data_IF_658462885975
#
_entry.id   IF_658462885975
#
_cell.length_a   1.000
_cell.length_b   1.000
_cell.length_c   1.000
_cell.angle_alpha   90.00
_cell.angle_beta   90.00
_cell.angle_gamma   90.00
#
_symmetry.space_group_name_H-M   'P 1'
#
loop_
_entity.id
_entity.type
_entity.pdbx_description
1 polymer ?
#
# COMPACT_ATOMS: atom_id res chain seq x y z
N UNK A 1 3.21 -15.36 -0.10
CA UNK A 1 4.45 -14.39 0.07
C UNK A 1 4.53 -13.73 1.20
N UNK A 2 3.93 -12.83 1.42
CA UNK A 2 3.87 -11.76 2.29
C UNK A 2 4.24 -12.51 4.19
N UNK A 3 3.60 -13.69 3.97
CA UNK A 3 3.73 -14.60 4.97
C UNK A 3 4.89 -14.80 5.44
N UNK A 4 5.69 -15.56 4.10
CA UNK A 4 7.25 -16.15 4.17
C UNK A 4 7.88 -14.74 4.03
N UNK A 5 7.65 -13.66 4.31
CA UNK A 5 8.60 -12.53 4.64
C UNK A 5 8.56 -12.47 5.81
N UNK A 6 7.44 -12.44 6.38
CA UNK A 6 7.10 -12.40 7.68
C UNK A 6 7.61 -13.11 8.34
N UNK A 7 7.92 -14.46 8.12
CA UNK A 7 8.25 -15.30 8.66
C UNK A 7 9.77 -14.85 8.66
N UNK A 8 10.78 -14.94 7.37
CA UNK A 8 12.29 -14.83 7.28
C UNK A 8 12.28 -13.67 8.05
N UNK A 9 11.73 -12.23 8.01
CA UNK A 9 12.05 -11.35 9.38
C UNK A 9 11.72 -11.34 10.51
N UNK A 10 10.76 -12.44 10.68
CA UNK A 10 11.21 -12.91 12.22
C UNK A 10 12.04 -13.38 12.59
N UNK A 11 12.28 -14.42 12.20
CA UNK A 11 13.11 -15.30 12.49
C UNK A 11 14.63 -14.50 12.14
N UNK A 12 15.08 -13.99 11.13
CA UNK A 12 16.16 -12.36 11.02
C UNK A 12 15.87 -12.02 12.30
N UNK A 13 15.18 -11.41 12.73
CA UNK A 13 15.50 -10.86 13.75
C UNK A 13 15.26 -11.03 15.14
N UNK A 14 14.68 -12.06 14.94
CA UNK A 14 15.12 -13.01 16.72
C UNK A 14 16.51 -13.93 16.55
N UNK A 15 17.52 -13.94 15.37
CA UNK A 15 18.55 -14.20 15.46
C UNK A 15 19.48 -12.73 15.95
N UNK A 16 18.97 -11.97 15.03
CA UNK A 16 20.02 -10.41 15.00
C UNK A 16 19.83 -10.06 16.84
N UNK A 17 18.55 -10.56 17.15
CA UNK A 17 18.15 -9.91 18.70
C UNK A 17 18.96 -10.78 19.55
N UNK A 18 18.77 -12.55 19.62
CA UNK A 18 19.64 -12.91 19.96
C UNK A 18 21.67 -12.96 20.15
N UNK A 19 21.78 -12.27 19.28
CA UNK A 19 23.11 -12.31 18.99
C UNK A 19 23.72 -10.78 19.69
N UNK A 20 23.04 -9.95 20.60
CA UNK A 20 23.10 -9.33 21.24
C UNK A 20 24.04 -8.69 21.77
N UNK A 21 25.82 -9.54 22.08
CA UNK A 21 26.83 -9.59 21.98
C UNK A 21 28.20 -8.70 21.58
N UNK A 22 27.64 -8.44 20.37
CA UNK A 22 28.56 -8.21 19.09
C UNK A 22 27.86 -7.07 18.31
N UNK A 23 29.00 -5.62 18.23
CA UNK A 23 28.48 -4.74 18.22
C UNK A 23 27.79 -4.51 16.59
N UNK A 24 26.65 -3.67 17.29
CA UNK A 24 25.62 -3.63 16.26
C UNK A 24 25.74 -2.65 15.13
N UNK A 25 26.17 -3.24 13.76
CA UNK A 25 26.84 -2.70 12.52
C UNK A 25 25.54 -1.56 12.16
N UNK A 26 25.76 -0.53 11.52
CA UNK A 26 25.10 0.44 11.26
C UNK A 26 24.46 0.10 10.39
N UNK A 27 22.82 0.77 9.76
CA UNK A 27 22.18 0.21 8.92
C UNK A 27 22.55 0.35 7.65
N UNK A 28 23.52 1.06 7.43
CA UNK A 28 24.31 0.90 6.06
C UNK A 28 25.68 0.01 6.08
N UNK A 29 25.56 -0.99 6.92
CA UNK A 29 26.64 -1.96 6.73
C UNK A 29 25.69 -3.01 6.27
N UNK A 30 24.27 -2.76 5.91
CA UNK A 30 23.48 -4.40 5.91
C UNK A 30 22.66 -3.37 4.10
N UNK A 31 22.82 -2.25 4.16
CA UNK A 31 22.67 -1.70 2.89
C UNK A 31 23.16 -0.58 2.36
N UNK A 32 24.24 -1.46 2.10
CA UNK A 32 25.57 -0.32 1.48
C UNK A 32 25.17 0.41 0.11
N UNK A 33 24.52 -0.43 -1.28
CA UNK A 33 24.05 0.04 -1.99
C UNK A 33 22.79 0.76 -2.10
N UNK A 34 21.92 0.86 -0.97
CA UNK A 34 20.60 1.32 -0.93
C UNK A 34 20.47 2.15 0.00
N UNK A 35 21.61 3.08 0.57
CA UNK A 35 21.37 3.53 2.06
C UNK A 35 20.53 4.99 1.18
N UNK A 36 20.33 5.41 0.19
CA UNK A 36 19.52 6.59 -0.23
C UNK A 36 17.67 6.04 -0.05
N UNK A 37 17.70 4.95 -0.74
CA UNK A 37 16.44 4.76 -0.72
C UNK A 37 16.08 4.32 0.97
N UNK A 38 16.66 3.44 1.67
CA UNK A 38 16.61 3.73 3.13
C UNK A 38 16.46 5.26 3.68
N UNK A 39 17.21 6.31 3.29
CA UNK A 39 17.29 7.15 4.36
C UNK A 39 15.64 7.95 3.84
N UNK A 40 15.08 8.16 2.69
CA UNK A 40 14.42 8.35 1.79
C UNK A 40 12.87 7.87 2.93
N UNK A 41 12.81 6.41 3.00
CA UNK A 41 11.65 5.60 3.20
C UNK A 41 11.65 5.95 4.84
N UNK A 42 12.48 6.10 5.62
CA UNK A 42 13.11 6.61 7.29
C UNK A 42 12.29 8.09 7.47
N UNK A 43 12.12 9.17 6.28
CA UNK A 43 11.50 10.35 6.71
C UNK A 43 10.21 10.43 7.13
N UNK A 44 10.02 10.61 8.05
CA UNK A 44 8.36 10.75 8.76
C UNK A 44 7.78 11.74 8.05
N UNK A 45 6.43 11.13 7.36
CA UNK A 45 5.43 11.79 6.65
C UNK A 45 4.84 12.23 7.62
N UNK A 46 4.91 12.62 8.49
CA UNK A 46 3.84 13.39 9.93
C UNK A 46 3.31 14.60 9.71
N UNK A 47 2.66 15.14 9.48
CA UNK A 47 2.34 17.00 10.01
C UNK A 47 2.86 16.88 8.19
N UNK A 48 3.30 16.38 7.42
CA UNK A 48 4.17 17.20 5.86
C UNK A 48 2.44 17.13 5.28
N UNK A 49 2.17 18.81 4.48
CA UNK A 49 1.47 19.21 2.98
C UNK A 49 1.29 17.73 2.29
N UNK A 50 -0.15 17.79 1.62
CA UNK A 50 -0.17 17.09 0.50
C UNK A 50 1.06 17.12 -0.71
N UNK A 51 1.22 17.80 -1.01
CA UNK A 51 2.38 18.30 -2.21
C UNK A 51 3.53 17.81 -1.56
N UNK A 52 4.30 18.28 -0.37
CA UNK A 52 5.80 17.58 0.20
C UNK A 52 5.63 16.16 0.21
N UNK A 53 4.56 15.43 0.44
CA UNK A 53 4.37 14.16 0.83
C UNK A 53 4.78 13.27 -0.47
N UNK A 54 3.66 13.98 -2.06
CA UNK A 54 3.72 13.59 -3.20
C UNK A 54 5.06 13.49 -3.81
N UNK A 55 6.25 14.57 -3.63
CA UNK A 55 7.16 15.19 -3.82
C UNK A 55 7.94 14.03 -3.37
N UNK A 56 8.40 13.77 -2.21
CA UNK A 56 8.92 12.87 -1.81
C UNK A 56 8.25 11.57 -2.26
N UNK A 57 7.25 10.86 -2.45
CA UNK A 57 6.85 9.78 -3.18
C UNK A 57 7.86 10.02 -4.50
N UNK A 58 7.73 10.75 -5.45
CA UNK A 58 8.22 10.85 -6.49
C UNK A 58 9.64 10.46 -6.49
N UNK A 59 10.03 10.93 -5.49
CA UNK A 59 11.17 11.12 -5.30
C UNK A 59 12.07 9.15 -4.87
N UNK A 60 11.03 8.32 -4.00
CA UNK A 60 10.93 7.08 -3.85
C UNK A 60 11.09 6.05 -5.21
N UNK A 61 9.81 6.51 -5.81
CA UNK A 61 9.45 5.74 -6.99
C UNK A 61 10.48 6.16 -7.99
N UNK A 62 11.69 7.43 -8.50
CA UNK A 62 12.42 7.39 -9.12
C UNK A 62 13.98 6.32 -8.66
N UNK A 63 13.83 6.48 -7.14
CA UNK A 63 15.03 5.65 -6.61
C UNK A 63 14.54 3.88 -7.10
N UNK A 64 13.10 3.53 -6.70
CA UNK A 64 12.36 2.55 -6.96
C UNK A 64 12.82 1.88 -8.59
N UNK A 65 12.34 2.61 -9.54
CA UNK A 65 12.53 2.30 -10.94
C UNK A 65 14.00 2.07 -11.03
N UNK A 66 14.72 3.40 -10.68
CA UNK A 66 16.75 3.09 -11.07
C UNK A 66 16.87 1.67 -10.55
N UNK A 67 16.39 1.23 -9.94
CA UNK A 67 16.93 -0.08 -9.38
C UNK A 67 16.01 -1.35 -10.15
N UNK A 68 14.95 -0.78 -10.64
CA UNK A 68 14.39 -2.24 -11.63
C UNK A 68 14.77 -1.77 -13.17
N UNK A 69 15.53 -1.07 -13.62
CA UNK A 69 15.91 -0.25 -15.07
C UNK A 69 17.25 -0.59 -15.45
N UNK A 70 18.21 -0.34 -14.07
CA UNK A 70 19.59 -0.11 -14.68
C UNK A 70 20.71 -1.18 -14.31
N UNK A 71 20.09 -1.92 -13.37
CA UNK A 71 20.89 -3.16 -12.13
C UNK A 71 19.68 -4.39 -12.26
N UNK A 72 18.85 -4.69 -12.97
CA UNK A 72 17.98 -5.81 -12.92
C UNK A 72 18.73 -7.10 -12.19
N UNK A 73 19.22 -7.22 -11.34
CA UNK A 73 19.77 -8.36 -10.52
C UNK A 73 18.58 -8.76 -9.58
N UNK A 74 17.88 -9.87 -9.72
CA UNK A 74 16.50 -10.29 -8.42
C UNK A 74 17.20 -9.95 -6.69
N UNK A 75 18.00 -9.82 -6.69
CA UNK A 75 18.77 -9.28 -5.13
C UNK A 75 18.49 -7.96 -5.40
N UNK A 76 18.91 -6.93 -5.79
CA UNK A 76 18.96 -5.28 -5.87
C UNK A 76 17.08 -5.05 -5.53
N UNK A 77 16.58 -5.91 -6.39
CA UNK A 77 14.85 -5.64 -6.71
C UNK A 77 14.45 -6.29 -5.55
N UNK A 78 14.59 -7.27 -5.06
CA UNK A 78 14.73 -8.22 -3.69
C UNK A 78 14.75 -7.08 -2.58
N UNK A 79 15.94 -6.59 -2.15
CA UNK A 79 16.72 -5.77 -1.26
C UNK A 79 15.75 -4.34 -0.90
N UNK A 80 15.30 -3.66 -1.91
CA UNK A 80 14.91 -2.38 -2.28
C UNK A 80 13.10 -2.91 -1.91
N UNK A 81 12.31 -3.68 -2.95
CA UNK A 81 11.40 -4.14 -1.90
C UNK A 81 10.96 -4.55 -0.75
N UNK A 82 11.91 -5.46 0.28
CA UNK A 82 12.21 -5.55 1.42
C UNK A 82 11.86 -4.59 2.38
N UNK A 83 12.75 -3.37 2.12
CA UNK A 83 13.29 -2.30 2.63
C UNK A 83 11.21 -1.69 2.24
N UNK A 84 11.24 -1.24 1.40
CA UNK A 84 9.51 -0.75 0.97
C UNK A 84 8.73 -1.35 1.59
N UNK A 85 8.90 -2.79 2.03
CA UNK A 85 7.89 -3.25 2.92
C UNK A 85 8.20 -2.48 4.80
N UNK A 86 9.32 -2.79 4.78
CA UNK A 86 9.73 -2.89 6.44
C UNK A 86 9.59 -1.18 6.58
N UNK A 87 9.65 -0.36 6.08
CA UNK A 87 9.80 0.99 5.94
C UNK A 87 8.70 1.47 5.65
N UNK A 88 7.75 0.36 5.19
CA UNK A 88 6.44 1.32 3.81
C UNK A 88 5.42 1.74 4.43
N UNK A 89 5.46 2.57 5.22
CA UNK A 89 4.53 3.81 5.56
C UNK A 89 4.05 4.84 4.39
N UNK A 90 4.98 4.84 3.63
CA UNK A 90 5.17 5.99 2.59
C UNK A 90 3.74 5.05 1.32
N UNK A 91 3.61 3.80 1.36
CA UNK A 91 3.14 3.20 0.59
C UNK A 91 1.59 3.76 0.98
N UNK A 92 1.10 3.08 1.97
CA UNK A 92 0.01 3.54 1.96
C UNK A 92 -0.29 4.98 2.22
N UNK A 93 0.12 5.89 2.40
CA UNK A 93 0.41 7.43 2.04
C UNK A 93 0.32 7.29 0.22
N UNK A 94 0.74 6.91 -0.62
CA UNK A 94 0.59 6.21 -1.53
C UNK A 94 -0.52 6.33 -2.12
N UNK A 95 -1.40 5.30 -1.71
CA UNK A 95 -2.52 4.63 -1.86
C UNK A 95 -3.99 5.92 -1.36
N UNK A 96 -3.55 6.38 -0.32
CA UNK A 96 -4.56 8.05 0.01
C UNK A 96 -4.37 8.67 -0.53
N UNK A 97 -2.92 9.59 -1.02
CA UNK A 97 -2.53 10.45 -1.76
C UNK A 97 -3.40 10.45 -3.28
N UNK A 98 -2.89 9.01 -3.71
CA UNK A 98 -3.98 8.41 -5.07
C UNK A 98 -5.18 9.20 -5.24
N UNK A 99 -5.89 8.78 -3.90
CA UNK A 99 -7.89 9.17 -3.73
C UNK A 99 -8.03 9.84 -3.13
N UNK A 100 -7.68 10.72 -2.49
CA UNK A 100 -7.59 12.47 -1.38
C UNK A 100 -6.68 13.59 -2.89
N UNK A 101 -5.90 13.30 -3.34
CA UNK A 101 -5.03 14.33 -4.58
C UNK A 101 -5.35 14.35 -5.76
N UNK A 102 -5.13 15.45 -6.61
CA UNK A 102 -5.22 15.79 -7.79
C UNK A 102 -5.13 14.58 -8.93
N UNK A 103 -5.83 14.28 -9.79
CA UNK A 103 -5.54 12.99 -11.14
C UNK A 103 -4.03 13.05 -11.24
N UNK A 104 -3.14 14.09 -12.08
CA UNK A 104 -2.14 13.96 -12.66
C UNK A 104 -0.78 13.23 -12.47
N UNK A 105 -0.77 12.89 -11.02
CA UNK A 105 0.04 12.30 -10.11
C UNK A 105 -0.09 10.60 -10.06
N UNK A 106 -1.51 10.29 -10.83
CA UNK A 106 -1.74 8.59 -10.82
C UNK A 106 -0.77 7.82 -11.20
N UNK A 107 0.35 7.65 -12.54
CA UNK A 107 0.54 6.47 -12.90
C UNK A 107 2.09 6.01 -11.75
N UNK A 108 2.74 7.67 -10.98
CA UNK A 108 3.92 7.03 -10.45
C UNK A 108 3.08 6.17 -9.22
N UNK A 109 2.41 6.51 -8.40
CA UNK A 109 1.65 6.05 -7.14
C UNK A 109 1.08 4.70 -7.82
N UNK A 110 0.45 4.51 -8.83
CA UNK A 110 -0.33 2.91 -8.87
C UNK A 110 0.94 2.28 -9.41
N UNK A 111 2.17 2.94 -10.10
CA UNK A 111 3.22 2.34 -10.02
C UNK A 111 4.28 1.69 -8.91
N UNK A 112 4.30 2.07 -8.02
CA UNK A 112 4.78 1.84 -6.61
C UNK A 112 3.57 0.71 -6.30
N UNK A 113 2.52 1.37 -5.82
CA UNK A 113 1.64 0.13 -5.54
C UNK A 113 1.77 -1.12 -6.21
N UNK A 114 2.21 -1.43 -7.56
CA UNK A 114 1.94 -2.49 -8.41
C UNK A 114 3.37 -3.36 -8.14
N UNK A 115 4.35 -1.89 -7.78
CA UNK A 115 5.82 -2.73 -7.33
C UNK A 115 5.51 -3.04 -5.85
N UNK A 116 5.07 -2.62 -5.24
CA UNK A 116 4.68 -2.94 -3.74
C UNK A 116 4.04 -4.75 -3.58
N UNK A 117 3.40 -4.89 -4.39
CA UNK A 117 2.15 -6.22 -4.19
C UNK A 117 3.22 -7.05 -5.28
N UNK A 118 3.78 -6.73 -6.08
CA UNK A 118 4.46 -7.84 -7.13
C UNK A 118 6.13 -7.13 -7.96
N UNK A 119 7.16 -7.11 -7.39
CA UNK A 119 8.06 -6.87 -6.99
C UNK A 119 9.01 -7.41 -8.32
N UNK A 120 8.75 -8.79 -8.21
CA UNK A 120 10.02 -9.55 -9.31
C UNK A 120 8.80 -9.67 -10.71
N UNK A 121 7.97 -8.95 -10.79
CA UNK A 121 6.80 -9.31 -12.12
C UNK A 121 7.59 -8.22 -13.16
N UNK A 122 8.07 -9.86 -14.32
CA UNK A 122 8.14 -8.61 -15.40
C UNK A 122 7.36 -7.66 -16.13
N UNK A 123 8.27 -6.81 -16.94
CA UNK A 123 7.61 -5.40 -17.27
C UNK A 123 6.07 -5.45 -18.14
N UNK A 124 6.23 -6.25 -18.46
CA UNK A 124 4.55 -6.51 -19.20
C UNK A 124 3.26 -7.34 -17.80
N UNK A 125 3.91 -7.62 -17.41
CA UNK A 125 2.90 -8.35 -16.37
C UNK A 125 2.37 -6.94 -15.65
N UNK A 126 3.64 -6.47 -14.97
CA UNK A 126 3.61 -5.38 -14.68
C UNK A 126 2.45 -4.33 -14.81
N UNK A 127 2.59 -3.68 -15.96
CA UNK A 127 1.87 -3.07 -17.40
C UNK A 127 0.32 -3.54 -17.32
N UNK A 128 -0.08 -4.92 -16.86
CA UNK A 128 -1.20 -5.20 -17.09
C UNK A 128 -1.77 -5.11 -15.52
N UNK A 129 -1.07 -5.01 -14.28
CA UNK A 129 -1.41 -4.64 -13.47
C UNK A 129 -1.79 -2.96 -12.91
N UNK A 130 -0.99 -2.22 -14.06
CA UNK A 130 -0.97 -0.85 -13.53
C UNK A 130 -2.92 -0.67 -14.48
N UNK A 131 -2.97 -1.59 -15.46
CA UNK A 131 -3.80 -0.84 -16.50
C UNK A 131 -5.06 -1.34 -15.52
N UNK A 132 -5.28 -2.50 -15.46
CA UNK A 132 -6.39 -3.06 -14.29
C UNK A 132 -6.52 -2.22 -13.38
N UNK A 133 -5.50 -1.66 -12.77
CA UNK A 133 -5.37 -1.24 -11.01
C UNK A 133 -5.58 0.84 -11.45
N UNK A 134 -5.40 1.18 -12.63
CA UNK A 134 -5.72 2.92 -13.26
C UNK A 134 -7.21 2.57 -13.56
N UNK A 135 -7.91 1.40 -13.97
CA UNK A 135 -9.79 1.47 -14.37
C UNK A 135 -10.05 1.54 -13.02
N UNK A 136 -9.73 0.52 -12.45
CA UNK A 136 -10.61 1.01 -10.78
C UNK A 136 -10.02 2.19 -10.42
N UNK A 137 -8.71 2.60 -10.03
CA UNK A 137 -8.56 4.46 -9.97
C UNK A 137 -9.82 4.84 -9.97
N UNK A 138 -9.82 5.12 -11.62
CA UNK A 138 -10.41 6.38 -12.17
C UNK A 138 -12.25 6.00 -11.84
N UNK A 139 -12.73 4.50 -11.82
CA UNK A 139 -13.96 4.61 -11.27
C UNK A 139 -14.10 4.86 -9.61
N UNK A 140 -13.24 4.49 -8.56
CA UNK A 140 -13.57 5.00 -7.38
C UNK A 140 -13.37 6.81 -7.33
N UNK A 141 -12.66 7.22 -8.53
CA UNK A 141 -12.44 9.34 -8.57
C UNK A 141 -13.75 8.99 -8.96
N UNK A 142 -14.59 8.60 -10.23
CA UNK A 142 -16.03 8.78 -10.28
C UNK A 142 -17.08 9.01 -8.89
N UNK A 143 -16.72 7.68 -8.63
CA UNK A 143 -17.88 7.19 -7.49
C UNK A 143 -17.21 8.37 -6.27
N UNK A 144 -16.61 8.88 -6.08
CA UNK A 144 -16.10 9.70 -5.35
C UNK A 144 -16.94 10.85 -5.58
N UNK A 145 -16.73 11.36 -6.44
CA UNK A 145 -17.59 12.30 -7.47
C UNK A 145 -19.17 12.31 -7.29
N UNK A 146 -19.74 11.12 -7.43
CA UNK A 146 -21.06 10.93 -7.70
C UNK A 146 -22.15 11.66 -6.43
N UNK A 147 -23.21 12.12 -6.79
CA UNK A 147 -24.30 12.79 -5.67
C UNK A 147 -24.37 10.99 -5.27
N UNK A 148 -24.60 9.99 -5.61
CA UNK A 148 -25.66 8.89 -5.28
C UNK A 148 -24.24 8.31 -4.36
N UNK A 149 -24.41 7.33 -3.04
CA UNK A 149 -24.06 6.61 -2.76
C UNK A 149 -24.40 5.45 -2.27
N UNK A 150 -23.68 4.02 -3.18
CA UNK A 150 -24.71 2.63 -3.10
C UNK A 150 -23.53 1.73 -2.62
N UNK A 151 -23.67 1.09 -1.99
CA UNK A 151 -22.67 0.02 -2.11
C UNK A 151 -22.72 -1.65 -3.24
N UNK A 152 -23.56 -1.28 -4.09
CA UNK A 152 -23.97 -2.26 -5.21
C UNK A 152 -23.08 -1.89 -6.30
N UNK A 153 -22.95 -0.41 -6.29
CA UNK A 153 -21.80 0.06 -7.48
C UNK A 153 -20.31 -0.12 -6.87
N UNK A 154 -20.34 -0.18 -5.65
CA UNK A 154 -18.72 -0.79 -5.21
C UNK A 154 -18.69 -2.57 -5.35
N UNK A 155 -19.08 -3.57 -5.28
CA UNK A 155 -19.75 -4.89 -5.96
C UNK A 155 -19.46 -4.76 -7.33
N UNK A 156 -20.01 -4.12 -8.06
CA UNK A 156 -20.34 -4.07 -9.71
C UNK A 156 -18.88 -3.71 -10.04
N UNK A 157 -18.30 -2.84 -9.07
CA UNK A 157 -16.53 -2.91 -10.01
C UNK A 157 -16.14 -3.96 -9.21
N UNK A 158 -16.00 -5.13 -8.31
CA UNK A 158 -15.18 -6.24 -8.04
C UNK A 158 -15.81 -7.26 -8.87
N UNK A 159 -16.93 -7.38 -9.32
CA UNK A 159 -17.90 -8.27 -9.80
C UNK A 159 -17.39 -8.31 -11.29
N UNK A 160 -16.99 -6.55 -12.37
CA UNK A 160 -16.72 -6.82 -13.78
C UNK A 160 -15.30 -7.72 -14.11
N UNK A 161 -14.52 -8.56 -12.91
CA UNK A 161 -13.76 -9.17 -13.02
C UNK A 161 -14.08 -10.50 -13.40
N UNK A 162 -15.24 -10.79 -13.23
CA UNK A 162 -15.06 -12.68 -13.03
C UNK A 162 -15.35 -12.67 -15.02
N UNK A 163 -15.39 -12.22 -15.64
CA UNK A 163 -14.97 -12.73 -17.21
C UNK A 163 -13.28 -13.00 -17.51
N UNK A 164 -12.66 -12.61 -16.63
CA UNK A 164 -11.12 -12.43 -16.88
C UNK A 164 -10.50 -12.28 -15.86
N UNK A 165 -9.92 -12.93 -14.79
CA UNK A 165 -10.10 -13.02 -13.18
C UNK A 165 -8.74 -12.65 -13.21
N UNK A 166 -8.44 -10.85 -12.52
CA UNK A 166 -6.92 -10.45 -12.12
C UNK A 166 -6.17 -11.15 -11.40
N UNK A 167 -5.13 -10.80 -12.15
CA UNK A 167 -3.97 -12.09 -11.16
C UNK A 167 -3.73 -11.23 -9.52
N UNK A 168 -3.78 -12.74 -8.46
CA UNK A 168 -3.76 -12.48 -7.32
C UNK A 168 -3.09 -11.31 -6.56
N UNK A 169 -1.70 -10.90 -6.95
CA UNK A 169 -1.36 -9.45 -6.89
C UNK A 169 -2.07 -8.39 -6.93
N UNK A 170 -2.78 -8.30 -8.22
CA UNK A 170 -3.48 -7.40 -8.70
C UNK A 170 -4.56 -6.88 -7.65
N UNK A 171 -5.60 -8.36 -7.64
CA UNK A 171 -6.58 -8.18 -6.79
C UNK A 171 -5.93 -7.82 -5.37
N UNK A 172 -4.82 -8.36 -4.76
CA UNK A 172 -4.43 -7.02 -3.50
C UNK A 172 -4.44 -5.60 -3.56
N UNK A 173 -3.75 -5.40 -4.63
CA UNK A 173 -3.80 -4.22 -5.07
C UNK A 173 -4.99 -3.15 -5.10
N UNK A 174 -6.28 -3.83 -5.66
CA UNK A 174 -8.01 -3.79 -6.12
C UNK A 174 -7.90 -3.42 -4.66
N UNK A 175 -7.89 -4.26 -3.68
CA UNK A 175 -8.66 -4.54 -2.41
C UNK A 175 -7.82 -3.20 -1.73
N UNK A 176 -6.02 -2.76 -1.99
CA UNK A 176 -5.82 -1.65 -1.10
C UNK A 176 -6.08 -0.24 -0.76
N UNK A 177 -6.24 -0.30 -2.45
CA UNK A 177 -7.19 1.06 -3.15
C UNK A 177 -8.47 1.26 -2.84
N UNK A 178 -9.53 0.32 -2.84
CA UNK A 178 -10.82 0.12 -2.12
C UNK A 178 -10.86 0.31 -0.93
N UNK A 179 -10.13 -0.52 -0.10
CA UNK A 179 -9.76 -0.26 1.91
C UNK A 179 -9.97 1.42 1.90
N UNK A 180 -8.67 1.69 1.09
CA UNK A 180 -8.13 3.27 1.03
C UNK A 180 -9.03 4.23 0.92
N UNK A 181 -10.10 4.03 0.05
CA UNK A 181 -11.27 5.07 -0.87
C UNK A 181 -12.19 4.93 0.69
N UNK A 182 -12.55 3.65 1.03
CA UNK A 182 -13.62 3.76 2.07
C UNK A 182 -13.07 4.45 2.86
N UNK A 183 -11.86 4.55 3.77
CA UNK A 183 -11.36 4.71 4.97
C UNK A 183 -11.42 6.37 4.33
N UNK A 184 -11.00 7.02 3.43
CA UNK A 184 -10.89 8.21 3.45
C UNK A 184 -11.80 9.32 2.55
N UNK A 185 -12.65 8.14 1.95
CA UNK A 185 -14.14 9.45 1.57
C UNK A 185 -15.25 9.08 2.58
N UNK A 186 -15.30 10.46 3.25
CA UNK A 186 -16.26 10.31 4.50
C UNK A 186 -18.10 10.11 4.44
N UNK A 187 -18.13 10.37 2.60
CA UNK A 187 -19.35 10.01 2.05
C UNK A 187 -19.87 8.76 2.06
N UNK A 188 -18.64 7.62 2.02
CA UNK A 188 -18.79 6.29 2.16
C UNK A 188 -19.20 5.72 3.13
N UNK A 189 -18.76 6.41 4.55
CA UNK A 189 -18.99 6.01 6.05
C UNK A 189 -20.11 4.72 6.16
N UNK A 190 -21.04 5.45 5.23
CA UNK A 190 -22.41 4.73 5.91
C UNK A 190 -22.23 3.59 5.28
N UNK A 191 -21.87 2.83 3.80
CA UNK A 191 -22.05 2.21 3.30
C UNK A 191 -20.62 0.99 3.96
N UNK A 192 -19.65 1.53 4.81
CA UNK A 192 -18.47 0.93 4.77
C UNK A 192 -18.04 -0.58 4.57
N UNK A 193 -18.96 -0.49 5.92
CA UNK A 193 -19.36 -2.49 6.25
C UNK A 193 -19.80 -3.30 5.47
N UNK A 194 -20.37 -2.85 4.68
CA UNK A 194 -21.25 -3.02 3.55
C UNK A 194 -19.79 -4.09 2.42
N UNK A 195 -19.70 -2.76 2.23
CA UNK A 195 -18.04 -2.85 1.28
C UNK A 195 -17.33 -3.83 1.62
N UNK A 196 -16.72 -3.54 3.07
CA UNK A 196 -16.04 -4.38 3.33
C UNK A 196 -16.13 -5.78 3.45
N UNK A 197 -17.44 -6.11 4.14
CA UNK A 197 -17.74 -7.63 4.50
C UNK A 197 -18.07 -8.27 2.99
N UNK A 198 -18.51 -7.54 2.05
CA UNK A 198 -18.14 -8.01 0.69
C UNK A 198 -16.92 -8.22 0.05
N UNK A 199 -15.98 -7.60 0.36
CA UNK A 199 -14.50 -7.91 -0.21
C UNK A 199 -13.66 -9.23 1.13
N UNK A 200 -14.19 -9.51 2.26
CA UNK A 200 -13.67 -9.83 2.98
C UNK A 200 -14.55 -11.50 3.17
N UNK A 201 -15.29 -11.89 1.82
CA UNK A 201 -15.84 -13.09 1.80
C UNK A 201 -15.01 -14.55 2.02
N UNK A 202 -13.48 -14.37 1.91
CA UNK A 202 -12.24 -15.59 1.93
C UNK A 202 -11.78 -14.92 3.08
N UNK A 203 -10.97 -16.07 3.81
CA UNK A 203 -10.50 -15.66 5.08
C UNK A 203 -8.65 -15.15 4.66
N UNK A 204 -8.37 -15.21 3.25
CA UNK A 204 -7.27 -14.31 2.50
C UNK A 204 -7.73 -12.89 2.19
N UNK A 205 -8.40 -12.36 2.27
CA UNK A 205 -9.35 -11.38 1.67
C UNK A 205 -9.49 -10.79 3.05
N UNK A 206 -9.75 -11.45 4.24
CA UNK A 206 -10.41 -10.57 5.48
C UNK A 206 -8.65 -10.52 5.89
N UNK A 207 -7.80 -11.30 5.76
CA UNK A 207 -6.45 -10.66 6.15
C UNK A 207 -5.65 -10.11 5.90
N UNK A 208 -5.92 -9.88 4.61
CA UNK A 208 -5.50 -8.55 3.55
C UNK A 208 -5.86 -7.20 3.81
N UNK A 209 -7.36 -7.18 4.61
CA UNK A 209 -7.89 -5.88 4.67
C UNK A 209 -7.56 -5.85 6.08
N UNK A 210 -7.93 -6.78 7.19
CA UNK A 210 -7.40 -6.52 8.35
C UNK A 210 -5.61 -6.06 8.34
N UNK A 211 -5.25 -6.60 7.61
CA UNK A 211 -4.05 -5.72 7.21
C UNK A 211 -3.43 -4.21 7.41
N UNK A 212 -4.47 -3.58 5.96
CA UNK A 212 -4.34 -2.08 5.72
C UNK A 212 -4.90 -1.58 6.73
N UNK A 213 -5.94 -2.00 7.63
CA UNK A 213 -6.63 -1.09 8.55
C UNK A 213 -5.40 -1.10 9.67
N UNK A 214 -5.01 -2.03 9.99
CA UNK A 214 -4.47 -2.21 11.12
C UNK A 214 -3.10 -1.43 11.06
N UNK A 215 -2.21 -1.33 9.30
CA UNK A 215 -1.25 -0.72 9.33
C UNK A 215 -1.79 1.10 9.20
N UNK A 216 -2.97 1.67 8.86
CA UNK A 216 -3.63 2.39 8.66
C UNK A 216 -4.11 3.07 9.89
N UNK A 217 -4.17 2.30 11.00
CA UNK A 217 -4.77 2.61 12.27
C UNK A 217 -2.98 2.66 12.90
N UNK A 218 -2.00 2.11 12.91
CA UNK A 218 -0.83 2.63 13.65
C UNK A 218 -0.14 3.84 12.50
N UNK A 219 -0.49 4.17 11.33
CA UNK A 219 -0.09 5.45 11.32
C UNK A 219 -0.73 6.32 11.70
N UNK A 220 -2.22 6.65 11.75
CA UNK A 220 -3.20 7.82 12.75
C UNK A 220 -2.76 7.52 13.89
N UNK A 221 -2.42 6.72 14.81
CA UNK A 221 -2.38 6.81 16.16
C UNK A 221 -0.78 7.75 16.92
N UNK A 222 -0.27 8.06 15.67
CA UNK A 222 1.08 9.05 15.51
C UNK A 222 0.23 10.41 15.94
N UNK A 223 0.59 11.29 17.02
CA UNK A 223 0.64 12.62 17.43
C UNK A 223 0.38 13.37 16.72
N UNK A 224 -0.33 14.12 16.35
CA UNK A 224 -0.27 15.63 14.95
C UNK A 224 -0.63 15.31 13.56
N UNK A 225 -1.49 13.29 13.15
CA UNK A 225 -2.03 13.07 11.93
C UNK A 225 -3.42 13.03 12.26
N UNK A 226 -3.97 13.45 13.54
CA UNK A 226 -5.67 12.94 13.82
C UNK A 226 -6.28 13.15 12.95
N UNK A 227 -6.93 12.93 12.15
CA UNK A 227 -8.39 12.92 11.80
C UNK A 227 -8.97 12.28 12.94
N UNK A 228 -9.57 12.16 13.98
CA UNK A 228 -10.54 11.39 15.21
C UNK A 228 -11.54 10.76 14.65
N UNK A 229 -12.26 11.33 13.57
CA UNK A 229 -13.23 10.62 12.69
C UNK A 229 -12.85 9.39 12.10
N UNK A 230 -11.58 9.47 10.98
CA UNK A 230 -11.03 8.28 10.25
C UNK A 230 -10.30 7.54 11.06
N UNK A 231 -10.04 7.35 12.97
CA UNK A 231 -9.53 7.07 13.34
C UNK A 231 -10.82 5.90 14.12
N UNK A 232 -11.93 6.86 14.14
CA UNK A 232 -13.34 6.29 14.85
C UNK A 232 -13.63 4.46 13.14
N UNK A 233 -13.82 5.38 12.34
CA UNK A 233 -14.36 4.43 11.25
C UNK A 233 -13.07 3.51 11.12
N UNK A 234 -11.95 3.59 10.97
CA UNK A 234 -10.83 2.30 10.75
C UNK A 234 -11.06 1.31 11.92
N UNK A 235 -10.86 1.76 13.02
CA UNK A 235 -11.43 0.86 14.48
C UNK A 235 -13.39 0.67 14.38
N UNK A 236 -13.92 1.16 13.71
CA UNK A 236 -15.09 0.10 13.64
C UNK A 236 -15.31 -0.66 13.07
N UNK A 237 -14.25 -0.61 11.83
CA UNK A 237 -14.48 -1.31 10.30
C UNK A 237 -13.50 -2.98 10.82
N UNK A 238 -12.39 -2.38 12.19
CA UNK A 238 -11.24 -3.53 12.30
C UNK A 238 -12.04 -4.26 13.72
N UNK A 239 -13.04 -4.08 14.21
CA UNK A 239 -13.71 -5.36 14.97
C UNK A 239 -15.13 -6.29 14.55
N UNK A 240 -14.66 -6.16 13.05
CA UNK A 240 -15.57 -7.22 12.60
C UNK A 240 -14.37 -8.40 11.81
N UNK A 241 -13.50 -8.06 12.26
CA UNK A 241 -12.36 -9.18 12.04
C UNK A 241 -11.78 -9.99 13.35
#
# INVERSE_FOLDING_TARGET
>A
MLTIVRLFTSCFLQEYYKDNAKAKLPLRAYFSHNTPLVLALLRRAEGLPSNICIQHLHTIVKMLRSVDSEERSHENVFQSWFLLIRLGGWVDIAAEQLLTSDPEISDDLLWLLAFYYNPCNESQSRGRTMVEAKAVYECLVSLRRSSTICAMSFHKLLEENKSNPWHPRTVQLIRHLCVTFIVFCPKWHSVAKDCVSYMTQTQEAASEVSDILARTLSRLDIPGMESQKIITIVRKLQQDF
#
